data_IF_381561503246
#
_entry.id   IF_381561503246
#
_cell.length_a   1.000
_cell.length_b   1.000
_cell.length_c   1.000
_cell.angle_alpha   90.00
_cell.angle_beta   90.00
_cell.angle_gamma   90.00
#
_symmetry.space_group_name_H-M   'P 1'
#
loop_
_entity.id
_entity.type
_entity.pdbx_description
1 polymer ?
#
# COMPACT_ATOMS: atom_id res chain seq x y z
N UNK A 1 -2.47 24.71 8.19
CA UNK A 1 -3.21 25.79 9.85
C UNK A 1 -3.63 26.69 9.75
N UNK A 2 -4.60 27.73 8.79
CA UNK A 2 -5.11 28.65 9.31
C UNK A 2 -6.65 27.87 9.42
N UNK A 3 -7.04 27.19 8.50
CA UNK A 3 -8.12 25.79 9.00
C UNK A 3 -8.47 25.39 10.27
N UNK A 4 -7.50 24.20 10.34
CA UNK A 4 -7.06 23.59 11.61
C UNK A 4 -6.84 24.78 12.95
N UNK A 5 -6.93 25.94 12.91
CA UNK A 5 -6.99 26.75 14.04
C UNK A 5 -8.39 27.47 13.94
N UNK A 6 -8.76 27.33 12.87
CA UNK A 6 -9.90 27.57 13.10
C UNK A 6 -11.03 26.87 13.60
N UNK A 7 -10.77 25.58 13.46
CA UNK A 7 -11.80 24.17 13.84
C UNK A 7 -11.64 24.15 15.07
N UNK A 8 -9.66 24.22 15.67
CA UNK A 8 -9.58 24.15 17.12
C UNK A 8 -10.17 25.26 17.90
N UNK A 9 -10.63 26.13 17.35
CA UNK A 9 -10.88 27.41 18.19
C UNK A 9 -9.88 28.58 18.72
N UNK A 10 -8.48 27.99 17.98
CA UNK A 10 -7.12 28.68 18.39
C UNK A 10 -6.82 29.70 17.63
N UNK A 11 -5.57 30.71 17.92
CA UNK A 11 -4.85 31.46 17.06
C UNK A 11 -3.96 30.56 16.16
N UNK A 12 -3.67 30.78 14.94
CA UNK A 12 -2.63 29.88 14.15
C UNK A 12 -1.30 30.10 14.66
N UNK A 13 -0.85 30.92 15.59
CA UNK A 13 0.55 30.99 16.35
C UNK A 13 0.75 29.83 17.26
N UNK A 14 -0.89 29.40 17.51
CA UNK A 14 -0.62 28.18 18.66
C UNK A 14 -0.17 26.86 18.30
N UNK A 15 -0.35 26.89 17.15
CA UNK A 15 -0.33 25.60 16.47
C UNK A 15 1.02 25.51 16.10
N UNK A 16 1.68 26.72 15.58
CA UNK A 16 3.61 26.50 15.36
C UNK A 16 3.89 26.10 16.48
N UNK A 17 3.43 26.38 17.71
CA UNK A 17 4.70 25.76 18.99
C UNK A 17 4.55 23.90 19.48
N UNK A 18 3.46 23.42 18.18
CA UNK A 18 3.59 21.91 17.95
C UNK A 18 4.42 21.27 17.29
N UNK A 19 4.09 22.41 15.75
CA UNK A 19 4.30 21.58 14.43
C UNK A 19 5.16 23.07 13.99
N UNK A 20 6.01 22.77 13.09
CA UNK A 20 6.95 23.75 12.57
C UNK A 20 6.25 24.33 11.34
N UNK A 21 5.45 23.87 10.58
CA UNK A 21 5.05 24.12 9.55
C UNK A 21 4.06 22.73 9.40
N UNK A 22 3.20 23.21 7.70
CA UNK A 22 2.63 21.71 7.18
C UNK A 22 2.81 20.89 7.05
N UNK A 23 4.40 20.69 6.30
CA UNK A 23 4.61 19.44 6.21
C UNK A 23 5.16 18.40 7.39
N UNK A 24 5.69 19.00 8.73
CA UNK A 24 6.03 18.73 9.91
C UNK A 24 4.05 18.13 10.32
N UNK A 25 2.84 19.33 10.59
CA UNK A 25 1.24 18.29 10.11
C UNK A 25 1.33 17.10 9.92
N UNK A 26 1.44 17.29 8.37
CA UNK A 26 0.96 16.10 7.22
C UNK A 26 2.14 14.99 7.94
N UNK A 27 3.18 15.11 8.43
CA UNK A 27 4.13 13.60 9.07
C UNK A 27 3.59 13.12 10.22
N UNK A 28 3.37 13.89 11.08
CA UNK A 28 2.82 13.66 12.43
C UNK A 28 0.99 13.01 12.11
N UNK A 29 0.17 13.55 11.48
CA UNK A 29 -1.19 12.98 10.36
C UNK A 29 -0.92 11.51 9.91
N UNK A 30 0.41 11.37 9.18
CA UNK A 30 0.76 9.68 8.35
C UNK A 30 1.47 9.03 9.91
N UNK A 31 1.95 9.72 10.80
CA UNK A 31 2.31 8.68 11.69
C UNK A 31 1.39 7.89 12.73
N UNK A 32 0.19 8.90 13.01
CA UNK A 32 -1.08 8.61 13.60
C UNK A 32 -1.93 7.78 12.61
N UNK A 33 -1.99 7.94 11.58
CA UNK A 33 -2.65 6.65 10.82
C UNK A 33 -1.96 5.61 10.61
N UNK A 34 -0.66 5.52 10.19
CA UNK A 34 -0.06 4.11 10.35
C UNK A 34 0.22 3.52 11.64
N UNK A 35 -0.12 4.20 12.83
CA UNK A 35 0.03 3.56 14.37
C UNK A 35 -1.46 2.94 14.54
N UNK A 36 -2.19 2.96 13.70
CA UNK A 36 -3.44 2.37 13.75
C UNK A 36 -3.49 0.33 12.57
N UNK A 37 -2.06 0.47 12.35
CA UNK A 37 -2.19 -1.36 11.75
C UNK A 37 -1.67 -1.97 13.11
N UNK A 38 -2.55 -2.89 12.87
CA UNK A 38 -2.13 -4.00 13.81
C UNK A 38 -0.76 -4.47 13.93
N UNK A 39 -0.14 -4.46 14.99
CA UNK A 39 1.23 -5.13 14.64
C UNK A 39 1.07 -6.94 14.65
N UNK A 40 2.20 -7.29 14.00
CA UNK A 40 2.80 -8.42 12.95
C UNK A 40 1.83 -9.75 14.34
N UNK A 41 1.41 -10.40 13.78
CA UNK A 41 0.71 -11.65 14.83
C UNK A 41 1.70 -12.12 14.99
N UNK A 42 1.77 -13.48 16.48
CA UNK A 42 2.55 -14.38 16.66
C UNK A 42 1.96 -15.52 16.07
N UNK A 43 3.09 -16.20 15.65
CA UNK A 43 3.13 -17.18 15.11
C UNK A 43 3.98 -18.18 14.40
N UNK A 44 4.65 -19.03 14.06
CA UNK A 44 5.57 -19.08 12.88
C UNK A 44 5.21 -19.45 11.41
N UNK A 45 3.73 -18.94 10.88
CA UNK A 45 3.69 -19.46 9.71
C UNK A 45 4.11 -17.66 9.06
N UNK A 46 4.88 -16.94 8.67
CA UNK A 46 5.52 -15.99 8.18
C UNK A 46 4.66 -15.22 7.06
N UNK A 47 3.91 -15.97 5.96
CA UNK A 47 3.15 -16.01 4.96
C UNK A 47 1.70 -15.25 5.91
N UNK A 48 1.34 -16.16 6.70
CA UNK A 48 0.22 -15.53 7.46
C UNK A 48 0.20 -14.32 8.02
N UNK A 49 1.36 -14.35 8.68
CA UNK A 49 1.74 -12.77 9.67
C UNK A 49 1.79 -11.63 8.65
N UNK A 50 2.87 -11.75 7.58
CA UNK A 50 2.80 -10.97 6.73
C UNK A 50 1.77 -10.35 5.77
N UNK A 51 0.80 -11.19 5.48
CA UNK A 51 -0.38 -11.02 4.68
C UNK A 51 -1.11 -10.14 5.61
N UNK A 52 -1.67 -10.55 7.01
CA UNK A 52 -2.42 -10.26 8.01
C UNK A 52 -2.16 -8.55 8.04
N UNK A 53 -0.42 -8.37 8.08
CA UNK A 53 -0.19 -7.06 8.64
C UNK A 53 -0.40 -6.22 7.53
N UNK A 54 -0.35 -6.38 5.99
CA UNK A 54 -0.32 -5.64 5.16
C UNK A 54 -1.91 -5.29 5.16
N UNK A 55 -2.79 -6.09 4.87
CA UNK A 55 -4.34 -6.76 5.17
C UNK A 55 -5.42 -5.37 5.99
N UNK A 56 -4.19 -5.47 7.41
CA UNK A 56 -4.36 -4.30 8.01
C UNK A 56 -4.59 -3.18 8.09
N UNK A 57 -2.96 -2.94 7.10
CA UNK A 57 -2.40 -1.50 6.49
C UNK A 57 -3.53 -1.09 5.51
N UNK A 58 -4.16 -2.07 4.73
CA UNK A 58 -4.92 -1.72 3.59
C UNK A 58 -6.07 -0.96 4.60
N UNK A 59 -6.84 -1.51 4.44
CA UNK A 59 -7.60 -1.34 5.78
C UNK A 59 -8.14 -0.25 6.93
N UNK A 60 -6.60 -0.01 7.08
CA UNK A 60 -6.41 1.99 7.79
C UNK A 60 -6.43 2.53 6.48
N UNK A 61 -5.67 2.40 5.58
CA UNK A 61 -5.11 3.11 4.09
C UNK A 61 -6.87 3.72 3.86
N UNK A 62 -7.23 2.59 3.55
CA UNK A 62 -8.96 2.82 3.01
C UNK A 62 -9.98 3.52 3.60
N UNK A 63 -9.51 3.71 4.75
CA UNK A 63 -10.04 4.16 5.54
C UNK A 63 -9.72 6.24 5.99
N UNK A 64 -8.08 6.07 5.19
CA UNK A 64 -7.52 7.35 4.92
C UNK A 64 -7.23 7.52 3.67
N UNK A 65 -7.91 7.77 2.25
CA UNK A 65 -7.46 7.60 1.39
C UNK A 65 -6.57 8.71 1.17
N UNK A 66 -6.33 10.26 1.74
CA UNK A 66 -5.83 11.28 1.89
C UNK A 66 -4.19 10.86 2.12
N UNK A 67 -4.33 10.01 3.28
CA UNK A 67 -2.49 9.35 3.63
C UNK A 67 -1.52 8.72 2.61
N UNK A 68 -2.27 7.73 1.95
CA UNK A 68 -1.66 7.43 0.83
C UNK A 68 -0.95 8.62 -0.18
N UNK A 69 -1.38 9.43 -0.55
CA UNK A 69 -0.52 10.44 -1.48
C UNK A 69 0.00 11.23 -0.51
N UNK A 70 -0.55 11.45 1.10
CA UNK A 70 0.91 12.11 1.57
C UNK A 70 2.15 11.17 1.80
N UNK A 71 2.28 10.60 2.26
CA UNK A 71 3.51 9.43 2.28
C UNK A 71 4.15 8.89 1.02
N UNK A 72 3.05 9.38 -0.51
CA UNK A 72 4.34 9.11 -1.59
C UNK A 72 4.45 10.57 -1.95
N UNK A 73 4.28 11.66 -1.01
CA UNK A 73 4.34 13.07 -1.44
C UNK A 73 5.88 12.93 -1.03
N UNK A 74 6.86 12.00 0.12
CA UNK A 74 7.58 12.09 1.32
C UNK A 74 8.76 11.97 0.45
N UNK A 75 9.77 12.96 0.94
CA UNK A 75 11.18 12.84 0.09
C UNK A 75 12.17 11.42 1.29
N UNK A 76 11.14 11.35 2.38
CA UNK A 76 11.86 9.68 3.04
C UNK A 76 10.40 9.48 3.54
N UNK A 77 10.66 8.42 4.24
CA UNK A 77 9.95 7.49 5.65
C UNK A 77 9.73 8.62 7.04
N UNK A 78 9.07 9.08 7.52
CA UNK A 78 8.80 9.24 8.87
C UNK A 78 8.69 8.12 10.26
N UNK A 79 9.68 8.24 11.51
CA UNK A 79 10.14 7.58 12.06
C UNK A 79 8.99 6.37 12.37
N UNK A 80 7.19 6.60 12.55
CA UNK A 80 6.22 5.75 12.37
C UNK A 80 6.41 4.47 11.15
N UNK A 81 6.43 5.28 10.22
CA UNK A 81 6.57 4.63 9.12
C UNK A 81 8.02 3.71 8.71
N UNK A 82 9.21 4.22 9.52
CA UNK A 82 10.39 3.53 9.31
C UNK A 82 9.98 2.44 10.37
N UNK A 83 9.42 2.13 11.50
CA UNK A 83 9.58 1.26 12.02
C UNK A 83 8.65 0.03 11.81
N UNK A 84 7.27 0.63 10.85
CA UNK A 84 6.43 -0.26 10.22
C UNK A 84 7.06 -1.05 9.15
N UNK A 85 8.05 -0.70 8.58
CA UNK A 85 8.79 -1.10 7.07
C UNK A 85 9.79 -2.11 8.24
N UNK A 86 10.47 -1.65 9.40
CA UNK A 86 11.16 -2.63 10.25
C UNK A 86 10.43 -3.45 10.60
N UNK A 87 9.45 -3.74 11.16
CA UNK A 87 8.71 -4.54 11.14
C UNK A 87 8.21 -6.03 10.22
N UNK A 88 8.14 -5.22 9.50
CA UNK A 88 7.80 -6.33 8.21
C UNK A 88 9.26 -7.14 7.39
N UNK A 89 10.39 -6.00 7.24
CA UNK A 89 11.47 -6.81 7.29
C UNK A 89 12.03 -8.05 8.52
N UNK A 90 11.61 -7.43 9.68
CA UNK A 90 11.60 -8.72 10.63
C UNK A 90 11.07 -9.51 10.46
N UNK A 91 9.99 -9.65 10.30
CA UNK A 91 8.72 -10.60 9.22
C UNK A 91 9.26 -11.53 8.20
N UNK A 92 9.29 -11.14 7.46
CA UNK A 92 10.34 -11.67 6.36
C UNK A 92 11.73 -12.79 6.93
N UNK A 93 12.65 -11.88 7.76
CA UNK A 93 14.05 -12.60 8.30
C UNK A 93 13.55 -13.93 9.49
N UNK A 94 12.09 -13.57 9.97
CA UNK A 94 11.81 -14.52 10.71
C UNK A 94 11.17 -16.09 10.14
N UNK A 95 10.76 -15.45 8.80
CA UNK A 95 10.61 -16.21 7.81
C UNK A 95 11.51 -16.81 7.16
N UNK A 96 12.61 -16.69 7.69
CA UNK A 96 13.67 -17.62 6.77
C UNK A 96 14.05 -17.08 5.77
N UNK A 97 13.77 -16.00 5.61
CA UNK A 97 14.37 -15.33 3.84
C UNK A 97 16.01 -14.99 4.23
N UNK A 98 16.28 -14.68 3.34
CA UNK A 98 18.26 -14.12 3.54
C UNK A 98 18.19 -12.31 3.30
N UNK A 99 18.82 -11.82 4.27
CA UNK A 99 18.68 -10.47 3.86
C UNK A 99 18.85 -9.71 2.93
N UNK A 100 19.74 -10.38 1.72
CA UNK A 100 19.33 -10.12 0.25
C UNK A 100 18.07 -10.08 -0.18
N UNK A 101 17.26 -11.55 -0.24
CA UNK A 101 16.01 -11.60 -0.44
C UNK A 101 14.95 -10.92 0.04
N UNK A 102 15.44 -10.51 1.21
CA UNK A 102 14.38 -9.60 2.08
C UNK A 102 14.43 -8.20 1.55
N UNK A 103 15.86 -7.84 0.85
CA UNK A 103 15.79 -6.40 0.26
C UNK A 103 15.28 -6.31 -0.59
N UNK A 104 14.97 -7.45 -1.80
CA UNK A 104 14.36 -7.73 -3.09
C UNK A 104 13.08 -7.68 -2.57
N UNK A 105 12.55 -8.43 -1.74
CA UNK A 105 11.02 -8.28 -2.11
C UNK A 105 10.39 -7.11 -1.23
N UNK A 106 11.35 -6.44 -0.42
CA UNK A 106 10.62 -4.95 0.00
C UNK A 106 10.33 -4.35 -0.99
N UNK A 107 11.17 -4.03 -1.73
CA UNK A 107 11.14 -3.54 -3.60
C UNK A 107 10.16 -3.88 -4.17
N UNK A 108 9.87 -5.47 -4.31
CA UNK A 108 9.53 -5.79 -5.77
C UNK A 108 7.72 -5.61 -4.64
N UNK A 109 7.55 -5.34 -3.20
CA UNK A 109 5.88 -5.20 -3.20
C UNK A 109 5.82 -3.44 -2.91
N UNK A 110 6.52 -2.95 -2.68
CA UNK A 110 6.61 -1.08 -2.65
C UNK A 110 5.50 -0.93 -2.01
N UNK A 111 4.97 -0.26 -2.57
CA UNK A 111 3.73 0.57 -2.11
C UNK A 111 2.46 -0.15 -1.35
N UNK A 112 2.15 -1.82 -1.78
CA UNK A 112 1.65 -2.53 -1.34
C UNK A 112 2.02 -3.08 0.11
N UNK A 113 2.97 -2.60 0.61
CA UNK A 113 3.46 -3.08 1.61
C UNK A 113 2.76 -2.11 3.26
N UNK A 114 2.13 -0.89 2.59
CA UNK A 114 1.64 0.08 3.19
C UNK A 114 -0.23 -0.19 3.01
N UNK A 115 -0.54 -1.21 2.46
CA UNK A 115 -1.87 -1.87 2.32
C UNK A 115 -2.13 -0.82 0.92
N UNK A 116 -1.67 -0.22 -0.41
CA UNK A 116 -2.03 0.15 -1.61
C UNK A 116 -1.24 -0.22 -2.60
N UNK A 117 -2.02 -0.01 -3.78
CA UNK A 117 -1.31 -0.09 -4.77
C UNK A 117 -1.17 1.29 -5.45
N UNK A 118 -0.55 1.54 -6.28
CA UNK A 118 0.67 2.78 -6.86
C UNK A 118 -0.47 2.14 -8.59
N UNK A 119 -1.66 3.05 -8.47
CA UNK A 119 -1.56 3.26 -10.20
C UNK A 119 -1.16 4.19 -11.05
N UNK A 120 -1.41 3.48 -11.86
CA UNK A 120 -0.86 4.48 -13.13
C UNK A 120 -1.72 5.32 -13.79
N UNK A 121 -3.25 5.60 -13.58
CA UNK A 121 -4.31 6.03 -14.06
C UNK A 121 -5.31 6.39 -12.70
N UNK A 122 -6.06 7.31 -12.41
CA UNK A 122 -6.85 7.46 -11.31
C UNK A 122 -8.28 6.97 -12.15
N UNK A 123 -8.60 5.79 -12.23
CA UNK A 123 -10.22 5.70 -12.96
C UNK A 123 -11.22 5.38 -12.13
N UNK A 124 -10.92 6.32 -10.84
CA UNK A 124 -12.11 6.47 -10.10
C UNK A 124 -13.19 7.24 -10.39
N UNK A 125 -13.29 7.65 -11.47
CA UNK A 125 -14.42 8.74 -12.36
C UNK A 125 -15.33 8.03 -12.94
N UNK A 126 -16.33 8.02 -13.79
CA UNK A 126 -17.79 7.84 -14.47
C UNK A 126 -17.18 6.45 -15.27
N UNK A 127 -17.28 5.69 -15.75
CA UNK A 127 -16.63 4.82 -17.00
C UNK A 127 -17.96 4.84 -17.61
N UNK A 128 -17.85 5.19 -18.47
CA UNK A 128 -18.85 5.72 -19.56
C UNK A 128 -19.06 4.23 -20.44
N UNK A 129 -19.85 3.81 -21.34
CA UNK A 129 -19.99 2.53 -22.24
C UNK A 129 -18.24 2.53 -23.07
N UNK A 130 -17.95 1.57 -23.27
CA UNK A 130 -16.36 1.75 -24.53
C UNK A 130 -16.95 2.11 -25.43
N UNK A 131 -15.72 2.79 -25.87
CA UNK A 131 -16.13 3.26 -27.51
C UNK A 131 -15.94 2.55 -28.58
N UNK A 132 -16.97 2.00 -29.25
CA UNK A 132 -16.68 0.70 -30.12
C UNK A 132 -15.45 1.24 -31.19
N UNK A 133 -14.62 2.24 -31.39
CA UNK A 133 -13.61 2.61 -32.01
C UNK A 133 -12.46 2.61 -31.31
N UNK A 134 -12.68 2.24 -30.14
CA UNK A 134 -11.54 1.98 -28.92
C UNK A 134 -11.84 0.29 -28.92
N UNK A 135 -12.41 -0.52 -28.65
CA UNK A 135 -12.88 -1.74 -29.25
C UNK A 135 -11.82 -2.12 -30.05
N UNK A 136 -12.35 -1.88 -31.21
CA UNK A 136 -11.78 -2.13 -32.39
C UNK A 136 -10.24 -2.12 -32.78
N UNK A 137 -9.85 -1.17 -32.06
CA UNK A 137 -8.75 -0.61 -32.08
C UNK A 137 -7.52 -1.25 -31.31
N UNK A 138 -8.07 -1.25 -30.13
CA UNK A 138 -7.43 -2.16 -28.82
C UNK A 138 -8.32 -3.28 -28.11
N UNK A 139 -8.18 -4.51 -29.25
CA UNK A 139 -8.75 -5.54 -28.73
C UNK A 139 -9.03 -6.63 -27.66
N UNK A 140 -7.78 -6.38 -27.11
CA UNK A 140 -7.31 -7.27 -25.93
C UNK A 140 -7.53 -6.22 -24.69
N UNK A 141 -7.57 -5.27 -24.52
CA UNK A 141 -8.19 -4.51 -23.91
C UNK A 141 -9.53 -4.72 -23.55
N UNK A 142 -9.89 -4.10 -24.54
CA UNK A 142 -11.71 -4.67 -24.58
C UNK A 142 -12.41 -6.00 -24.10
N UNK A 143 -11.53 -7.48 -24.60
CA UNK A 143 -11.34 -8.49 -23.94
C UNK A 143 -11.16 -8.37 -22.43
N UNK A 144 -10.79 -8.05 -21.63
CA UNK A 144 -10.03 -8.04 -20.51
C UNK A 144 -11.55 -6.85 -20.01
N UNK A 145 -12.06 -5.46 -20.10
CA UNK A 145 -12.47 -4.58 -20.05
C UNK A 145 -14.29 -5.62 -20.01
N UNK A 146 -13.95 -6.28 -20.73
CA UNK A 146 -15.59 -7.27 -20.81
C UNK A 146 -15.86 -8.49 -19.56
N UNK A 147 -14.59 -9.25 -19.52
CA UNK A 147 -14.65 -10.07 -18.80
C UNK A 147 -14.11 -9.43 -17.07
N UNK A 148 -13.46 -8.81 -16.80
CA UNK A 148 -13.81 -7.77 -15.63
C UNK A 148 -15.10 -7.06 -15.21
N UNK A 149 -15.80 -6.94 -15.82
CA UNK A 149 -17.29 -6.23 -15.65
C UNK A 149 -18.19 -7.55 -14.99
N UNK A 150 -17.83 -8.06 -13.63
CA UNK A 150 -19.08 -8.69 -12.88
C UNK A 150 -18.76 -8.49 -11.14
N UNK A 151 -20.05 -8.16 -10.84
CA UNK A 151 -20.69 -7.62 -9.83
C UNK A 151 -20.40 -6.47 -9.11
N UNK A 152 -21.49 -5.57 -9.38
CA UNK A 152 -21.84 -4.64 -9.16
C UNK A 152 -22.57 -4.71 -7.24
N UNK A 153 -22.11 -5.28 -6.83
CA UNK A 153 -21.95 -5.58 -5.36
C UNK A 153 -20.72 -5.33 -4.51
N UNK A 154 -19.61 -5.19 -5.08
CA UNK A 154 -18.23 -5.05 -4.63
C UNK A 154 -17.47 -4.12 -4.80
N UNK A 155 -18.22 -2.45 -5.13
CA UNK A 155 -17.68 -1.37 -5.59
C UNK A 155 -17.40 -0.84 -4.22
N UNK A 156 -16.51 -1.07 -3.43
CA UNK A 156 -15.71 0.14 -2.68
C UNK A 156 -14.68 0.49 -3.25
N UNK A 157 -14.74 1.71 -4.17
CA UNK A 157 -13.75 1.88 -5.06
C UNK A 157 -14.17 0.95 -6.59
N UNK A 158 -14.09 2.52 -7.43
CA UNK A 158 -14.05 2.04 -8.56
C UNK A 158 -13.37 1.66 -9.20
N UNK A 159 -12.30 0.56 -9.51
CA UNK A 159 -10.84 0.93 -10.58
C UNK A 159 -10.50 -0.63 -10.07
N UNK A 160 -9.41 -0.87 -10.85
CA UNK A 160 -8.16 -1.88 -10.88
C UNK A 160 -7.58 -2.57 -9.44
N UNK A 161 -7.56 -1.61 -8.46
CA UNK A 161 -7.64 -1.52 -7.33
C UNK A 161 -8.47 -1.81 -5.89
N UNK A 162 -9.54 -3.26 -6.65
CA UNK A 162 -10.00 -3.41 -5.03
C UNK A 162 -9.85 -4.45 -4.64
N UNK A 163 -10.77 -5.28 -3.59
CA UNK A 163 -10.02 -5.88 -2.60
C UNK A 163 -9.30 -7.07 -3.04
N UNK A 164 -10.21 -7.90 -3.80
CA UNK A 164 -10.14 -8.95 -4.45
C UNK A 164 -8.54 -9.03 -5.29
N UNK A 165 -8.54 -7.74 -6.28
CA UNK A 165 -7.35 -8.13 -7.02
C UNK A 165 -5.95 -7.59 -6.32
N UNK A 166 -6.44 -6.59 -5.36
CA UNK A 166 -4.97 -6.61 -4.25
C UNK A 166 -5.11 -8.08 -3.35
N UNK A 167 -5.44 -8.35 -3.23
CA UNK A 167 -5.54 -9.69 -2.37
C UNK A 167 -4.74 -10.60 -3.22
N UNK A 168 -5.20 -10.99 -4.69
CA UNK A 168 -4.97 -11.98 -5.27
C UNK A 168 -2.98 -11.87 -6.05
N UNK A 169 -3.33 -10.21 -6.00
CA UNK A 169 -1.76 -9.73 -6.47
C UNK A 169 -0.85 -10.35 -4.96
N UNK A 170 -1.21 -9.54 -3.95
CA UNK A 170 -0.45 -10.11 -2.61
C UNK A 170 -0.01 -11.75 -2.40
N UNK A 171 -1.24 -12.11 -2.52
CA UNK A 171 -0.80 -13.89 -2.66
C UNK A 171 0.01 -14.59 -3.28
N UNK A 172 0.05 -13.97 -4.67
CA UNK A 172 1.22 -14.15 -6.02
C UNK A 172 2.44 -13.74 -5.83
N UNK A 173 2.85 -12.58 -4.84
CA UNK A 173 3.72 -12.30 -3.97
C UNK A 173 4.34 -13.08 -3.54
N UNK A 174 3.37 -13.17 -2.60
CA UNK A 174 4.12 -14.08 -1.14
C UNK A 174 4.24 -15.22 -1.60
N UNK A 175 3.85 -16.36 -2.35
CA UNK A 175 4.02 -17.55 -3.27
C UNK A 175 5.07 -17.60 -3.64
N UNK A 176 5.62 -16.53 -4.70
CA UNK A 176 6.56 -16.06 -5.30
C UNK A 176 8.21 -16.30 -4.17
N UNK A 177 7.80 -15.19 -2.98
CA UNK A 177 8.79 -14.95 -2.09
C UNK A 177 9.04 -16.33 -1.48
N UNK A 178 7.83 -17.23 -1.24
CA UNK A 178 8.60 -18.64 -0.76
C UNK A 178 9.20 -19.72 -1.30
N UNK A 179 8.81 -19.14 -3.17
CA UNK A 179 9.23 -20.26 -3.98
C UNK A 179 11.03 -19.81 -3.87
N UNK A 180 11.32 -18.73 -4.00
CA UNK A 180 12.74 -17.85 -4.28
C UNK A 180 13.25 -18.49 -2.51
N UNK A 181 12.98 -18.38 -1.40
CA UNK A 181 13.37 -18.65 -0.37
C UNK A 181 13.53 -19.90 -0.54
N UNK A 182 12.80 -21.17 -0.68
CA UNK A 182 13.04 -22.73 -0.95
C UNK A 182 14.33 -22.53 -1.61
N UNK A 183 14.37 -21.81 -2.60
CA UNK A 183 15.09 -22.48 -3.93
C UNK A 183 17.04 -22.39 -3.59
N UNK A 184 16.74 -21.27 -2.18
CA UNK A 184 17.84 -20.46 -1.66
C UNK A 184 18.56 -19.19 -2.33
N UNK A 185 17.63 -18.11 -3.21
CA UNK A 185 17.73 -17.84 -4.20
C UNK A 185 19.10 -16.24 -3.59
N UNK A 186 19.47 -16.01 -4.24
CA UNK A 186 20.22 -14.81 -3.77
C UNK A 186 20.74 -14.23 -5.46
N UNK A 187 20.85 -12.54 -5.14
CA UNK A 187 21.30 -11.84 -6.29
C UNK A 187 22.58 -11.73 -6.73
N UNK A 188 23.33 -12.27 -6.38
CA UNK A 188 24.74 -12.57 -6.43
C UNK A 188 24.82 -13.60 -7.79
N UNK A 189 25.12 -13.00 -9.09
CA UNK A 189 25.37 -13.59 -10.23
C UNK A 189 26.25 -15.08 -9.98
N UNK A 190 25.51 -16.02 -10.57
CA UNK A 190 26.26 -16.77 -10.47
C UNK A 190 26.94 -16.51 -11.74
N UNK A 191 28.09 -16.19 -11.82
CA UNK A 191 29.22 -16.70 -12.45
C UNK A 191 30.02 -17.64 -13.06
#
# INVERSE_FOLDING_TARGET
>A
MRRLAQELDVVPMALYKHVANKEELLDGMADAVVGEIDPPAAGPDWQRVVRGRILSARRVLLRHPWAARVIESRTGPTPAVLAYLDSMAGSFRDGGLSADLTHHVMHAMGSRLLGFSQELFDTSGPSGPPDPGLAARYPHIAELAATAAHDGGSTVGGGCDDQFEFEFALDLLLDGFESLRRQGWTSARKT
#
